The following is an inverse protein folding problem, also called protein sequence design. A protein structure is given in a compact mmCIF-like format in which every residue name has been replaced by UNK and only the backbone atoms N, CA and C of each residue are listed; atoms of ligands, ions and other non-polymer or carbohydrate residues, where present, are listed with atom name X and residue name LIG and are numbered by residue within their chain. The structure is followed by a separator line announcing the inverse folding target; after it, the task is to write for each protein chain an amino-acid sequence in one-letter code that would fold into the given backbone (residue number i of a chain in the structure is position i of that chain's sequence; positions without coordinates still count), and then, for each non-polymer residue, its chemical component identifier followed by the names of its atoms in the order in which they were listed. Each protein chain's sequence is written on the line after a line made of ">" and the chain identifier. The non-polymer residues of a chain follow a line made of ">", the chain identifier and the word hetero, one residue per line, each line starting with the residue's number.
data_IF_364874611710
#
_entry.id   IF_364874611710
#
_cell.length_a   1.000
_cell.length_b   1.000
_cell.length_c   1.000
_cell.angle_alpha   90.00
_cell.angle_beta   90.00
_cell.angle_gamma   90.00
#
_symmetry.space_group_name_H-M   'P 1'
#
loop_
_entity.id
_entity.type
_entity.pdbx_description
1 polymer ?
#
# COMPACT_ATOMS: atom_id res chain seq x y z
N UNK A 1 44.06 -7.69 16.63
CA UNK A 1 42.77 -7.60 17.34
C UNK A 1 42.00 -6.92 16.96
N UNK A 2 40.79 -7.22 16.36
CA UNK A 2 39.54 -6.57 15.51
C UNK A 2 38.79 -6.46 16.73
N UNK A 3 38.73 -4.67 17.55
CA UNK A 3 37.79 -4.08 18.85
C UNK A 3 36.30 -4.52 18.12
N UNK A 4 35.82 -5.56 18.62
CA UNK A 4 34.01 -5.97 18.16
C UNK A 4 34.01 -4.69 19.17
N UNK A 5 33.16 -3.70 18.48
CA UNK A 5 32.17 -2.74 19.07
C UNK A 5 30.75 -3.61 19.80
N UNK A 6 30.40 -3.32 21.15
CA UNK A 6 29.36 -3.88 21.74
C UNK A 6 27.99 -3.14 21.38
N UNK A 7 27.26 -3.20 20.14
CA UNK A 7 25.91 -2.17 20.02
C UNK A 7 25.00 -2.20 21.33
N UNK A 8 24.70 -1.08 21.51
CA UNK A 8 23.63 -0.83 22.70
C UNK A 8 21.92 -0.54 22.34
N UNK A 9 21.94 -0.21 21.31
CA UNK A 9 20.65 -0.32 20.53
C UNK A 9 21.03 -0.82 18.98
N UNK A 10 19.64 -1.94 18.78
CA UNK A 10 19.45 -2.03 17.58
C UNK A 10 17.95 -1.81 17.41
N UNK A 11 17.51 -1.37 16.47
CA UNK A 11 16.64 -0.73 16.07
C UNK A 11 16.40 -1.39 14.70
N UNK A 12 15.15 -2.24 14.57
CA UNK A 12 14.61 -3.09 13.24
C UNK A 12 13.32 -2.18 12.18
N UNK A 13 13.47 -2.41 11.22
CA UNK A 13 12.28 -1.66 10.55
C UNK A 13 11.83 -3.09 10.47
N UNK A 14 10.47 -3.03 10.07
CA UNK A 14 9.48 -4.24 10.28
C UNK A 14 9.26 -5.20 8.99
N UNK A 15 9.03 -4.23 8.37
CA UNK A 15 8.68 -4.38 6.76
C UNK A 15 9.92 -5.12 5.99
N UNK A 16 9.61 -5.98 5.30
CA UNK A 16 11.12 -7.10 4.79
C UNK A 16 12.34 -7.47 5.69
N UNK A 17 12.02 -7.47 6.61
CA UNK A 17 13.19 -7.64 7.72
C UNK A 17 12.49 -8.54 8.75
N UNK A 18 11.20 -7.81 9.71
CA UNK A 18 10.51 -8.83 10.54
C UNK A 18 9.52 -9.18 9.93
N UNK A 19 8.88 -8.70 9.10
CA UNK A 19 7.29 -9.33 8.17
C UNK A 19 7.59 -9.14 6.89
N UNK A 20 6.64 -10.32 6.05
CA UNK A 20 6.81 -10.22 4.70
C UNK A 20 5.21 -9.81 4.02
N UNK A 21 4.63 -9.03 3.17
CA UNK A 21 3.47 -8.84 2.69
C UNK A 21 3.05 -9.55 2.02
N UNK A 22 1.79 -9.85 1.77
CA UNK A 22 0.66 -10.35 0.78
C UNK A 22 0.14 -9.64 -0.02
N UNK A 23 0.56 -8.42 -0.19
CA UNK A 23 -0.54 -7.47 -0.81
C UNK A 23 -1.40 -7.86 -1.87
N UNK A 24 -0.92 -7.92 -2.78
CA UNK A 24 -1.19 -8.23 -4.22
C UNK A 24 -2.34 -9.83 -3.99
N UNK A 25 -2.47 -10.71 -2.52
CA UNK A 25 -3.29 -11.46 -2.17
C UNK A 25 -4.44 -11.07 -1.77
N UNK A 26 -3.90 -10.20 -0.94
CA UNK A 26 -5.23 -9.22 0.13
C UNK A 26 -6.08 -8.62 -0.91
N UNK A 27 -5.71 -7.68 -2.12
CA UNK A 27 -6.37 -6.91 -2.83
C UNK A 27 -7.62 -7.39 -3.50
N UNK A 28 -6.80 -8.78 -4.17
CA UNK A 28 -7.48 -9.89 -4.93
C UNK A 28 -8.49 -10.65 -4.03
N UNK A 29 -8.09 -10.78 -3.00
CA UNK A 29 -9.24 -11.56 -2.15
C UNK A 29 -10.79 -10.36 -1.52
N UNK A 30 -10.08 -9.50 -1.08
CA UNK A 30 -10.93 -8.39 -0.82
C UNK A 30 -11.50 -8.07 -1.79
N UNK A 31 -11.27 -7.80 -3.41
CA UNK A 31 -11.97 -7.19 -4.37
C UNK A 31 -13.08 -8.60 -4.89
N UNK A 32 -12.64 -9.49 -5.01
CA UNK A 32 -13.48 -10.97 -5.60
C UNK A 32 -14.56 -10.82 -4.11
N UNK A 33 -15.08 -10.45 -2.90
CA UNK A 33 -15.42 -10.61 -2.29
C UNK A 33 -16.64 -9.36 -2.32
N UNK A 34 -16.65 -8.96 -3.56
CA UNK A 34 -17.41 -7.31 -4.09
C UNK A 34 -17.31 -7.56 -5.48
N UNK A 35 -17.09 -8.60 -6.20
CA UNK A 35 -17.46 -8.69 -7.51
C UNK A 35 -16.15 -7.81 -8.21
N UNK A 36 -14.93 -7.64 -7.86
CA UNK A 36 -14.13 -6.59 -8.69
C UNK A 36 -12.73 -7.91 -8.43
N UNK A 37 -12.98 -8.32 -10.18
CA UNK A 37 -12.06 -8.85 -10.23
C UNK A 37 -10.73 -8.50 -10.98
N UNK A 38 -9.65 -8.29 -9.70
CA UNK A 38 -8.08 -7.61 -10.17
C UNK A 38 -7.46 -8.61 -11.10
N UNK A 39 -6.52 -8.14 -11.90
CA UNK A 39 -5.65 -8.99 -12.47
C UNK A 39 -4.20 -8.68 -11.52
N UNK A 40 -3.25 -9.70 -10.55
CA UNK A 40 -2.64 -9.08 -9.83
C UNK A 40 -1.50 -8.41 -10.88
N UNK A 41 -1.01 -8.51 -11.89
CA UNK A 41 0.16 -7.99 -12.24
C UNK A 41 -0.26 -5.97 -12.62
N UNK A 42 -1.69 -6.07 -13.07
CA UNK A 42 -1.93 -4.77 -13.63
C UNK A 42 -2.21 -4.24 -12.24
N UNK A 43 -2.55 -4.64 -11.05
CA UNK A 43 -2.76 -4.04 -9.55
C UNK A 43 -1.33 -3.81 -9.40
N UNK A 44 -0.55 -4.47 -9.37
CA UNK A 44 0.77 -4.38 -8.79
C UNK A 44 1.71 -3.10 -9.51
N UNK A 45 1.55 -2.98 -11.24
CA UNK A 45 1.53 -1.57 -11.77
C UNK A 45 0.98 -0.37 -11.19
N UNK A 46 -0.44 -0.75 -11.46
CA UNK A 46 -1.42 0.32 -11.07
C UNK A 46 -0.95 1.52 -9.74
N UNK A 47 -0.49 0.19 -8.33
CA UNK A 47 -0.10 0.75 -7.78
C UNK A 47 1.54 1.09 -7.32
N UNK A 48 2.46 0.81 -8.17
CA UNK A 48 3.33 1.41 -8.17
C UNK A 48 3.28 2.75 -8.75
N UNK A 49 3.06 2.88 -10.23
CA UNK A 49 2.59 4.18 -11.00
C UNK A 49 1.87 5.38 -9.99
N UNK A 50 0.26 5.01 -9.29
CA UNK A 50 -0.48 5.71 -8.24
C UNK A 50 0.47 6.43 -6.91
N UNK A 51 1.34 5.10 -6.48
CA UNK A 51 2.43 5.89 -5.30
C UNK A 51 3.01 6.64 -5.76
N UNK A 52 4.05 6.21 -6.86
CA UNK A 52 4.82 7.07 -7.33
C UNK A 52 4.41 8.54 -7.35
N UNK A 53 3.02 9.03 -8.45
CA UNK A 53 2.87 10.19 -8.66
C UNK A 53 2.39 10.86 -7.56
N UNK A 54 1.54 10.42 -6.34
CA UNK A 54 1.06 10.94 -5.00
C UNK A 54 1.90 10.94 -3.83
N UNK A 55 3.47 11.09 -4.40
CA UNK A 55 4.69 10.77 -3.51
C UNK A 55 5.07 11.98 -3.94
N UNK A 56 5.27 12.29 -5.24
CA UNK A 56 5.54 13.61 -5.91
C UNK A 56 4.89 14.58 -5.66
N UNK A 57 3.97 14.43 -5.94
CA UNK A 57 2.18 15.53 -5.61
C UNK A 57 2.32 15.69 -4.23
N UNK A 58 2.25 14.82 -3.29
CA UNK A 58 1.30 14.80 -1.98
C UNK A 58 2.75 14.59 -0.98
N UNK A 59 3.81 14.48 -1.03
CA UNK A 59 5.12 14.36 0.27
C UNK A 59 5.29 13.94 1.06
N UNK A 60 5.32 12.85 2.13
CA UNK A 60 4.90 12.68 3.36
C UNK A 60 3.89 12.19 3.72
N UNK A 61 3.48 11.40 2.68
CA UNK A 61 1.73 10.74 3.31
C UNK A 61 0.98 12.19 2.46
N UNK A 62 1.42 13.27 2.25
CA UNK A 62 -0.13 14.24 2.32
C UNK A 62 0.32 15.01 3.08
N UNK A 63 1.35 14.40 4.86
CA UNK A 63 1.53 15.58 5.61
C UNK A 63 1.35 17.62 5.52
N UNK A 64 2.01 18.12 4.68
CA UNK A 64 2.06 19.30 4.32
C UNK A 64 1.25 19.75 3.11
N UNK A 65 -0.04 19.32 2.52
CA UNK A 65 -0.71 19.16 1.30
C UNK A 65 -1.77 19.57 1.34
N UNK A 66 -2.55 19.64 2.97
CA UNK A 66 -3.77 19.03 3.36
C UNK A 66 -4.71 17.67 2.87
N UNK A 67 -3.93 17.02 2.50
CA UNK A 67 -4.67 15.98 2.01
C UNK A 67 -4.56 14.60 3.09
N UNK A 68 -3.35 14.91 3.75
CA UNK A 68 -3.04 13.46 4.96
C UNK A 68 -3.26 12.04 4.46
N UNK A 69 -2.23 11.04 5.37
CA UNK A 69 -2.04 10.07 5.45
C UNK A 69 -3.45 8.79 4.62
N UNK A 70 -4.26 9.53 5.22
CA UNK A 70 -5.66 8.45 5.31
C UNK A 70 -6.46 8.63 3.96
N UNK A 71 -6.29 10.18 3.54
CA UNK A 71 -7.23 10.29 1.87
C UNK A 71 -5.72 9.67 1.18
N UNK A 72 -4.40 10.07 1.46
CA UNK A 72 -3.28 9.95 0.83
C UNK A 72 -3.62 8.46 0.41
N UNK A 73 -3.57 7.71 1.31
CA UNK A 73 -3.56 5.81 1.07
C UNK A 73 -4.86 5.50 0.35
N UNK A 74 -5.94 6.11 0.74
CA UNK A 74 -7.51 5.80 -0.05
C UNK A 74 -7.43 5.78 -1.49
N UNK A 75 -6.52 7.00 -1.60
CA UNK A 75 -6.80 7.86 -2.82
C UNK A 75 -6.00 6.50 -3.87
N UNK A 76 -4.77 6.04 -3.33
CA UNK A 76 -4.49 4.79 -4.18
C UNK A 76 -4.78 3.55 -4.40
N UNK A 77 -5.76 3.24 -3.11
CA UNK A 77 -6.60 2.34 -3.62
C UNK A 77 -7.84 2.18 -4.27
N UNK A 78 -8.53 3.29 -4.30
CA UNK A 78 -9.17 4.01 -5.07
C UNK A 78 -8.87 3.91 -6.86
N UNK A 79 -7.82 4.29 -7.12
CA UNK A 79 -7.24 4.60 -8.11
C UNK A 79 -7.03 2.81 -8.86
N UNK A 80 -6.32 2.28 -7.86
CA UNK A 80 -6.26 1.05 -8.11
C UNK A 80 -7.28 0.30 -8.67
N UNK A 81 -8.38 0.02 -8.20
CA UNK A 81 -9.66 -0.76 -8.39
C UNK A 81 -10.06 0.29 -9.77
N UNK A 82 -10.49 1.47 -9.78
CA UNK A 82 -10.96 2.22 -10.51
C UNK A 82 -10.36 2.05 -12.48
N UNK A 83 -9.26 1.68 -12.35
CA UNK A 83 -8.20 1.53 -13.09
C UNK A 83 -8.43 0.47 -14.10
N UNK A 84 -8.67 -0.69 -13.29
CA UNK A 84 -9.40 -1.97 -13.86
C UNK A 84 -11.02 -2.41 -14.04
N UNK A 85 -11.76 -1.49 -13.12
CA UNK A 85 -13.11 -1.19 -13.37
C UNK A 85 -13.40 -0.39 -13.63
N UNK A 86 -13.48 0.34 -14.58
CA UNK A 86 -14.19 2.00 -15.36
C UNK A 86 -15.44 2.16 -14.70
N UNK A 87 -16.55 0.96 -14.82
CA UNK A 87 -17.36 1.37 -14.82
C UNK A 87 -18.21 0.62 -13.24
N UNK A 88 -17.12 0.74 -12.31
CA UNK A 88 -17.70 -0.03 -10.92
C UNK A 88 -18.42 1.58 -10.23
N UNK A 89 -19.21 1.38 -9.58
CA UNK A 89 -20.26 2.36 -9.01
C UNK A 89 -19.16 2.90 -7.15
N UNK A 90 -19.29 4.18 -6.63
CA UNK A 90 -18.33 4.34 -5.48
C UNK A 90 -18.96 3.58 -4.63
N UNK A 91 -19.61 3.21 -4.14
CA UNK A 91 -20.55 2.99 -3.13
C UNK A 91 -19.80 1.33 -2.98
N UNK A 92 -19.23 0.73 -4.36
CA UNK A 92 -18.85 -0.35 -3.94
C UNK A 92 -17.08 -0.09 -3.94
N UNK A 93 -16.71 0.58 -4.63
CA UNK A 93 -15.30 0.92 -4.07
C UNK A 93 -14.98 1.32 -2.42
N UNK A 94 -16.25 2.41 -1.97
CA UNK A 94 -16.00 2.94 -0.73
C UNK A 94 -16.21 1.68 0.09
N UNK A 95 -17.02 -0.14 0.27
CA UNK A 95 -16.87 -0.87 0.85
C UNK A 95 -15.69 -1.69 0.69
N UNK A 96 -15.09 -1.76 -0.43
CA UNK A 96 -13.48 -2.24 -0.30
C UNK A 96 -12.42 -1.85 0.14
N UNK A 97 -12.31 -0.42 -0.18
CA UNK A 97 -11.51 0.81 0.33
C UNK A 97 -11.86 0.58 2.03
N UNK A 98 -12.85 0.33 2.47
CA UNK A 98 -12.64 0.15 4.18
C UNK A 98 -12.73 -1.13 4.60
N UNK A 99 -12.72 -2.31 3.74
CA UNK A 99 -12.38 -3.40 3.93
C UNK A 99 -10.91 -4.01 4.68
N UNK A 100 -10.94 -3.16 3.21
CA UNK A 100 -8.85 -3.11 3.43
C UNK A 100 -8.05 -2.20 4.52
N UNK A 101 -8.74 -1.19 4.67
CA UNK A 101 -8.55 -0.29 5.83
C UNK A 101 -8.69 -1.47 7.46
N UNK A 102 -9.93 -1.94 7.36
CA UNK A 102 -10.33 -3.05 8.87
C UNK A 102 -9.09 -3.62 8.66
N UNK A 103 -8.90 -4.10 7.76
CA UNK A 103 -7.83 -5.70 8.09
C UNK A 103 -6.43 -5.09 8.04
N UNK A 104 -6.27 -3.83 7.89
CA UNK A 104 -4.83 -3.56 8.26
C UNK A 104 -4.60 -2.43 8.81
N UNK A 105 -5.43 -1.85 9.74
CA UNK A 105 -5.37 -0.45 10.29
C UNK A 105 -4.27 -0.31 11.88
N UNK A 106 -4.47 -1.46 12.30
CA UNK A 106 -2.98 -1.32 13.29
C UNK A 106 -1.45 -1.15 12.85
N UNK A 107 -1.12 -1.28 11.51
CA UNK A 107 -0.15 -0.87 10.63
C UNK A 107 -0.06 -0.77 9.52
N UNK A 108 0.07 0.67 9.05
CA UNK A 108 0.31 1.36 7.83
C UNK A 108 1.51 1.22 7.02
N UNK A 109 2.41 -0.13 7.67
CA UNK A 109 3.80 -1.12 6.95
C UNK A 109 3.04 -1.40 5.83
N UNK A 110 1.62 -2.56 5.74
CA UNK A 110 1.54 -3.53 4.37
C UNK A 110 1.51 -2.74 3.03
N UNK A 111 1.35 -1.28 3.15
CA UNK A 111 1.23 -0.76 1.80
C UNK A 111 2.60 0.27 1.51
N UNK A 112 3.18 0.74 2.43
CA UNK A 112 4.81 1.41 2.18
C UNK A 112 5.53 -0.06 1.50
N UNK A 113 4.86 -1.29 1.87
CA UNK A 113 5.69 -2.99 1.64
C UNK A 113 6.14 -2.59 0.35
N UNK A 114 5.02 -2.33 -0.09
CA UNK A 114 4.93 -2.80 -2.18
C UNK A 114 6.14 -2.67 -2.84
N UNK A 115 6.76 -1.69 -2.41
CA UNK A 115 7.39 -0.39 -3.36
C UNK A 115 8.64 -1.27 -3.12
N UNK A 116 9.68 -1.49 -1.53
CA UNK A 116 10.80 -2.17 -1.35
C UNK A 116 10.96 -2.96 -2.31
N UNK A 117 9.80 -4.18 -2.80
CA UNK A 117 9.84 -5.57 -3.38
C UNK A 117 10.42 -4.99 -4.64
N UNK A 118 9.62 -4.02 -5.01
CA UNK A 118 9.86 -3.66 -7.01
C UNK A 118 10.56 -2.63 -7.48
N UNK A 119 11.06 -2.30 -6.35
CA UNK A 119 12.35 -1.39 -6.58
C UNK A 119 13.92 -1.88 -5.82
N UNK A 120 14.15 -2.68 -6.64
CA UNK A 120 15.35 -3.32 -6.14
C UNK A 120 16.35 -3.04 -7.59
N UNK A 121 16.64 -1.62 -7.60
CA UNK A 121 18.61 -1.80 -7.87
C UNK A 121 19.35 -2.65 -7.08
#
# INVERSE_FOLDING_TARGET
>A
MINCVRPRLVTFDVTGTLLMTKLEEHYVEIGSQYGLLVEPRKLARSFKNNFARLSKEHPIYGKHTGLGWKNWWRTIVYNVFKEQHASVSTETLDKVILMIKIGDIRHNIICIMYLYKNNTY
#
